data_IF_452890460688
#
_entry.id   IF_452890460688
#
_cell.length_a   1.000
_cell.length_b   1.000
_cell.length_c   1.000
_cell.angle_alpha   90.00
_cell.angle_beta   90.00
_cell.angle_gamma   90.00
#
_symmetry.space_group_name_H-M   'P 1'
#
loop_
_entity.id
_entity.type
_entity.pdbx_description
1 polymer ?
#
# COMPACT_ATOMS: atom_id res chain seq x y z
N UNK A 1 -7.19 5.25 -2.55
CA UNK A 1 -6.32 5.89 -4.03
C UNK A 1 -4.94 6.73 -2.78
N UNK A 2 -3.98 6.55 -3.05
CA UNK A 2 -2.28 6.83 -2.13
C UNK A 2 -1.89 8.15 -3.22
N UNK A 3 -2.97 9.46 -3.56
CA UNK A 3 -2.55 10.25 -3.97
C UNK A 3 -3.11 10.93 -5.50
N UNK A 4 -2.66 12.04 -5.81
CA UNK A 4 -3.18 12.27 -7.11
C UNK A 4 -4.30 12.95 -6.98
N UNK A 5 -5.61 13.12 -7.64
CA UNK A 5 -6.63 13.54 -7.94
C UNK A 5 -7.31 13.83 -6.30
N UNK A 6 -7.54 12.26 -5.92
CA UNK A 6 -7.88 12.26 -4.41
C UNK A 6 -7.55 13.18 -3.86
N UNK A 7 -6.31 13.99 -3.72
CA UNK A 7 -6.10 14.65 -2.53
C UNK A 7 -6.59 15.85 -3.02
N UNK A 8 -6.64 16.59 -3.82
CA UNK A 8 -7.50 17.43 -4.35
C UNK A 8 -9.10 17.63 -3.95
N UNK A 9 -9.54 16.34 -4.26
CA UNK A 9 -11.11 15.92 -3.52
C UNK A 9 -11.08 16.22 -2.25
N UNK A 10 -10.12 15.94 -1.13
CA UNK A 10 -9.92 15.43 0.17
C UNK A 10 -9.93 17.13 0.67
N UNK A 11 -9.30 18.20 0.18
CA UNK A 11 -8.86 19.99 0.43
C UNK A 11 -10.19 20.16 0.16
N UNK A 12 -10.60 19.68 -1.05
CA UNK A 12 -12.02 20.91 -1.27
C UNK A 12 -13.03 20.09 -0.13
N UNK A 13 -13.35 19.10 0.31
CA UNK A 13 -14.23 18.96 1.10
C UNK A 13 -13.76 19.00 2.51
N UNK A 14 -12.70 18.87 2.70
CA UNK A 14 -11.88 19.99 4.61
C UNK A 14 -12.07 21.38 4.02
N UNK A 15 -12.04 21.77 3.24
CA UNK A 15 -12.30 23.49 3.24
C UNK A 15 -13.52 23.92 3.27
N UNK A 16 -14.61 23.49 2.24
CA UNK A 16 -15.53 23.83 1.44
C UNK A 16 -17.20 22.77 2.20
N UNK A 17 -16.98 21.90 2.87
CA UNK A 17 -17.99 21.25 3.38
C UNK A 17 -18.36 21.37 4.80
N UNK A 18 -19.64 20.79 5.14
CA UNK A 18 -20.24 21.16 6.55
C UNK A 18 -19.08 19.88 7.38
N UNK A 19 -19.34 19.97 8.40
CA UNK A 19 -18.05 19.83 9.82
C UNK A 19 -18.39 18.32 9.39
N UNK A 20 -19.40 17.26 9.55
CA UNK A 20 -19.09 15.69 9.70
C UNK A 20 -18.70 15.39 8.24
N UNK A 21 -18.55 16.00 7.35
CA UNK A 21 -18.02 15.81 6.05
C UNK A 21 -16.44 16.31 6.39
N UNK A 22 -15.75 17.69 6.62
CA UNK A 22 -14.88 17.72 6.78
C UNK A 22 -13.71 17.05 7.63
N UNK A 23 -14.51 16.71 8.50
CA UNK A 23 -13.77 15.73 10.06
C UNK A 23 -13.62 14.64 9.01
N UNK A 24 -14.47 13.41 8.37
CA UNK A 24 -14.30 12.48 7.72
C UNK A 24 -13.31 12.56 6.79
N UNK A 25 -13.17 13.74 5.92
CA UNK A 25 -11.95 13.53 4.59
C UNK A 25 -10.71 14.15 5.22
N UNK A 26 -10.46 14.82 6.37
CA UNK A 26 -9.55 14.64 7.14
C UNK A 26 -8.60 13.69 7.93
N UNK A 27 -9.89 12.94 8.72
CA UNK A 27 -9.84 11.73 8.78
C UNK A 27 -8.81 10.46 7.85
N UNK A 28 -8.93 10.44 6.66
CA UNK A 28 -8.33 9.95 5.53
C UNK A 28 -7.07 10.62 4.74
N UNK A 29 -7.43 12.43 4.86
CA UNK A 29 -6.13 12.90 4.63
C UNK A 29 -4.56 12.52 5.70
N UNK A 30 -5.22 12.20 6.55
CA UNK A 30 -4.15 12.09 7.69
C UNK A 30 -3.52 10.77 7.16
N UNK A 31 -4.18 10.08 6.65
CA UNK A 31 -3.47 8.51 6.12
C UNK A 31 -2.57 8.61 4.51
N UNK A 32 -2.28 10.23 3.78
CA UNK A 32 -2.04 10.33 2.87
C UNK A 32 -1.20 11.03 3.03
N UNK A 33 0.57 10.14 2.54
CA UNK A 33 1.65 11.16 2.41
C UNK A 33 2.19 11.72 1.08
N UNK A 34 1.29 11.36 -0.11
CA UNK A 34 1.86 12.47 -1.22
C UNK A 34 1.40 13.35 -1.64
N UNK A 35 1.85 14.50 -1.03
CA UNK A 35 1.27 16.23 -1.00
C UNK A 35 1.86 16.80 -2.14
N UNK A 36 1.66 17.44 -3.16
CA UNK A 36 2.25 18.05 -3.84
C UNK A 36 2.35 19.86 -2.98
N UNK A 37 3.68 20.75 -3.62
CA UNK A 37 3.48 21.92 -3.10
C UNK A 37 1.88 23.00 -3.04
N UNK A 38 1.52 22.38 -4.72
CA UNK A 38 -0.02 23.15 -4.49
C UNK A 38 -1.18 22.64 -2.91
N UNK A 39 -1.12 21.39 -2.51
CA UNK A 39 -1.68 20.38 -1.51
C UNK A 39 -0.97 21.15 -0.38
N UNK A 40 -0.19 21.36 0.09
CA UNK A 40 0.71 21.85 1.07
C UNK A 40 0.65 23.66 1.34
N UNK A 41 0.66 23.81 -0.28
CA UNK A 41 -0.45 24.97 -0.04
C UNK A 41 -1.84 25.65 0.32
N UNK A 42 -2.73 24.67 -0.05
CA UNK A 42 -3.75 24.69 0.93
C UNK A 42 -4.05 24.46 2.09
N UNK A 43 -2.94 23.47 2.65
CA UNK A 43 -3.42 23.15 3.66
C UNK A 43 -2.76 24.37 4.42
N UNK A 44 -1.57 25.45 4.23
CA UNK A 44 -1.19 26.57 4.87
C UNK A 44 -2.19 27.42 4.79
N UNK A 45 -2.70 27.90 3.91
CA UNK A 45 -4.25 28.74 3.49
C UNK A 45 -5.02 28.62 4.62
N UNK A 46 -5.61 27.10 5.05
CA UNK A 46 -7.07 26.48 5.87
C UNK A 46 -6.52 26.62 7.00
N UNK A 47 -5.04 26.36 7.13
CA UNK A 47 -4.60 26.70 8.82
C UNK A 47 -4.62 28.37 9.10
N UNK A 48 -3.91 29.24 7.96
CA UNK A 48 -3.79 30.43 8.23
C UNK A 48 -5.52 31.29 8.77
N UNK A 49 -6.61 30.57 8.39
CA UNK A 49 -8.00 30.75 7.91
C UNK A 49 -8.93 30.37 9.47
N UNK A 50 -7.75 29.40 10.26
CA UNK A 50 -8.18 28.82 11.65
C UNK A 50 -9.01 27.62 11.46
N UNK A 51 -8.74 26.92 10.39
CA UNK A 51 -9.80 26.14 9.94
C UNK A 51 -9.24 24.75 10.71
N UNK A 52 -10.05 24.22 11.65
CA UNK A 52 -10.04 23.64 12.72
C UNK A 52 -9.30 22.23 12.23
N UNK A 53 -10.21 21.15 11.18
CA UNK A 53 -9.51 20.01 10.53
C UNK A 53 -8.26 20.05 9.80
N UNK A 54 -7.94 21.35 9.16
CA UNK A 54 -6.59 21.64 8.37
C UNK A 54 -5.58 21.50 9.73
N UNK A 55 -5.71 22.64 10.85
CA UNK A 55 -4.77 22.39 12.02
C UNK A 55 -4.59 20.84 12.69
N UNK A 56 -5.94 19.99 13.14
CA UNK A 56 -5.89 18.79 13.24
C UNK A 56 -4.95 17.36 12.40
N UNK A 57 -4.80 17.34 10.88
CA UNK A 57 -4.42 17.21 9.69
C UNK A 57 -2.59 17.29 9.92
N UNK A 58 -2.59 18.37 10.12
CA UNK A 58 -0.76 19.47 10.03
C UNK A 58 -0.75 18.13 11.45
N UNK A 59 -1.00 18.77 12.41
CA UNK A 59 -0.40 18.36 13.99
C UNK A 59 -0.28 16.37 13.90
N UNK A 60 -1.53 16.21 13.26
CA UNK A 60 -1.14 14.43 12.90
C UNK A 60 0.18 13.97 12.12
N UNK A 61 0.37 15.20 10.93
CA UNK A 61 1.58 15.07 10.04
C UNK A 61 2.83 15.22 10.82
N UNK A 62 2.89 16.03 11.93
CA UNK A 62 3.96 16.55 12.44
C UNK A 62 4.32 15.71 13.38
N UNK A 63 3.56 14.52 13.69
CA UNK A 63 3.65 13.01 14.87
C UNK A 63 3.71 12.04 13.92
N UNK A 64 3.86 12.39 12.34
CA UNK A 64 4.12 11.19 11.58
C UNK A 64 2.82 9.99 12.13
N UNK A 65 1.58 10.26 12.47
CA UNK A 65 1.13 9.32 12.74
C UNK A 65 0.86 8.42 11.43
N UNK A 66 0.63 8.95 10.19
CA UNK A 66 0.48 7.93 9.03
C UNK A 66 1.36 6.31 9.27
N UNK A 67 2.42 6.99 9.97
CA UNK A 67 3.75 5.96 10.45
C UNK A 67 3.47 4.76 11.61
N UNK A 68 3.80 6.34 12.58
CA UNK A 68 4.00 5.65 14.12
C UNK A 68 2.38 4.79 14.95
N UNK A 69 1.51 5.11 13.43
CA UNK A 69 -0.10 4.33 13.66
C UNK A 69 -0.18 3.10 13.22
N UNK A 70 1.29 2.25 12.21
CA UNK A 70 1.15 1.52 11.84
C UNK A 70 1.45 0.35 12.61
N UNK A 71 0.44 -0.87 12.54
CA UNK A 71 0.93 -2.16 13.41
C UNK A 71 2.26 -2.57 13.38
N UNK A 72 2.73 -2.65 14.57
CA UNK A 72 4.08 -2.85 14.71
C UNK A 72 4.44 -4.67 13.65
N UNK A 73 5.48 -4.58 13.54
CA UNK A 73 5.77 -6.35 12.98
C UNK A 73 5.88 -6.87 14.30
N UNK A 74 5.72 -8.22 13.63
CA UNK A 74 5.52 -9.42 14.55
C UNK A 74 7.38 -9.91 14.42
N UNK A 75 7.29 -10.24 16.03
CA UNK A 75 8.69 -10.61 16.55
C UNK A 75 9.23 -11.69 15.92
N UNK A 76 8.41 -12.33 15.82
CA UNK A 76 9.28 -13.80 15.05
C UNK A 76 8.03 -14.05 13.85
N UNK A 77 8.36 -14.14 12.28
CA UNK A 77 7.48 -14.90 11.18
C UNK A 77 7.90 -16.04 10.74
N UNK A 78 7.21 -17.04 11.46
CA UNK A 78 7.23 -18.18 10.88
C UNK A 78 6.68 -18.55 9.65
N UNK A 79 7.73 -19.47 8.48
CA UNK A 79 7.48 -19.37 7.04
C UNK A 79 7.58 -20.90 6.66
N UNK A 80 6.63 -21.15 5.57
CA UNK A 80 7.04 -22.61 5.40
C UNK A 80 7.88 -22.39 3.84
N UNK A 81 8.76 -22.94 3.24
CA UNK A 81 9.47 -22.79 2.29
C UNK A 81 9.50 -23.97 1.02
N UNK A 82 9.37 -23.05 0.19
CA UNK A 82 9.26 -24.10 -1.05
C UNK A 82 10.48 -24.03 -2.27
N UNK A 83 11.25 -25.08 -2.82
CA UNK A 83 12.52 -24.84 -3.11
C UNK A 83 11.92 -25.01 -4.63
N UNK A 84 11.67 -23.61 -5.83
CA UNK A 84 11.80 -23.27 -6.87
C UNK A 84 12.25 -24.05 -7.64
N UNK A 85 13.43 -24.07 -7.10
CA UNK A 85 14.58 -24.25 -8.13
C UNK A 85 16.05 -24.36 -7.55
N UNK A 86 16.68 -24.99 -7.93
CA UNK A 86 18.09 -25.46 -7.48
C UNK A 86 18.99 -24.79 -8.67
N UNK A 87 20.53 -23.85 -8.25
CA UNK A 87 21.40 -23.52 -9.21
C UNK A 87 20.72 -21.83 -9.74
N UNK A 88 21.72 -21.78 -10.49
CA UNK A 88 21.23 -20.04 -11.30
C UNK A 88 20.11 -19.76 -11.56
N UNK A 89 19.56 -18.93 -10.89
CA UNK A 89 18.35 -18.37 -10.75
C UNK A 89 18.22 -17.19 -11.66
N UNK A 90 17.45 -16.96 -12.95
CA UNK A 90 17.80 -15.83 -13.94
C UNK A 90 16.35 -15.16 -13.47
N UNK A 91 16.02 -13.90 -13.70
CA UNK A 91 14.89 -13.05 -13.52
C UNK A 91 13.96 -13.80 -14.89
N UNK A 92 14.54 -13.87 -15.88
CA UNK A 92 13.72 -14.79 -17.02
C UNK A 92 13.05 -16.14 -17.02
N UNK A 93 13.60 -17.01 -15.85
CA UNK A 93 13.01 -17.79 -15.40
C UNK A 93 11.58 -17.43 -14.36
N UNK A 94 11.66 -16.39 -13.30
CA UNK A 94 10.71 -15.53 -12.88
C UNK A 94 9.65 -14.70 -13.51
N UNK A 95 10.10 -14.23 -14.40
CA UNK A 95 9.70 -13.40 -15.06
C UNK A 95 9.74 -13.63 -16.66
N UNK A 96 9.50 -14.47 -17.65
CA UNK A 96 9.74 -14.65 -18.94
C UNK A 96 9.78 -13.48 -20.35
N UNK A 97 10.70 -13.41 -21.15
CA UNK A 97 10.49 -12.63 -21.80
C UNK A 97 9.29 -12.54 -22.93
N UNK A 98 9.26 -13.98 -23.05
CA UNK A 98 7.87 -14.14 -23.93
C UNK A 98 6.45 -13.97 -23.29
N UNK A 99 6.27 -13.87 -21.85
CA UNK A 99 5.41 -13.32 -21.24
C UNK A 99 5.71 -11.78 -20.88
N UNK A 100 6.61 -10.92 -21.95
CA UNK A 100 5.88 -9.94 -21.27
C UNK A 100 5.10 -8.97 -21.69
N UNK A 101 4.16 -9.29 -21.99
CA UNK A 101 2.50 -8.57 -22.91
C UNK A 101 1.90 -8.92 -22.00
N UNK A 102 1.93 -9.80 -20.43
CA UNK A 102 1.12 -10.00 -19.72
C UNK A 102 1.50 -9.18 -18.16
N UNK A 103 2.95 -8.84 -18.19
CA UNK A 103 3.63 -7.93 -17.22
C UNK A 103 2.34 -6.63 -16.38
N UNK A 104 2.15 -6.42 -17.13
CA UNK A 104 1.21 -5.32 -16.96
C UNK A 104 -0.18 -5.60 -15.38
N UNK A 105 -0.44 -6.82 -16.00
CA UNK A 105 -1.43 -7.62 -15.33
C UNK A 105 -0.87 -8.50 -14.56
N UNK A 106 -0.59 -8.27 -13.10
CA UNK A 106 0.32 -8.74 -11.88
C UNK A 106 -0.61 -10.62 -11.76
N UNK A 107 -2.07 -10.87 -11.70
CA UNK A 107 -2.49 -11.95 -11.57
C UNK A 107 -2.28 -12.64 -12.46
N UNK A 108 -2.29 -12.25 -13.70
CA UNK A 108 -2.39 -12.96 -15.46
C UNK A 108 -0.76 -13.54 -15.36
N UNK A 109 0.20 -12.40 -15.17
CA UNK A 109 1.66 -12.68 -15.22
C UNK A 109 2.26 -13.87 -13.76
N UNK A 110 1.88 -13.66 -13.04
CA UNK A 110 1.99 -14.51 -11.51
C UNK A 110 2.07 -15.64 -12.00
N UNK A 111 1.04 -16.47 -12.94
CA UNK A 111 1.21 -18.04 -13.44
C UNK A 111 2.12 -18.10 -14.27
N UNK A 112 3.31 -17.56 -14.88
CA UNK A 112 4.21 -17.74 -15.27
C UNK A 112 5.56 -17.18 -14.43
N UNK A 113 5.36 -17.56 -13.29
CA UNK A 113 6.50 -17.41 -11.77
C UNK A 113 7.27 -18.75 -11.62
N UNK A 114 6.65 -19.95 -11.76
CA UNK A 114 7.25 -21.16 -11.87
C UNK A 114 5.78 -22.27 -12.67
N UNK A 115 6.08 -23.28 -12.57
CA UNK A 115 5.04 -24.18 -13.13
C UNK A 115 3.78 -23.93 -12.25
N UNK A 116 2.73 -24.75 -13.18
CA UNK A 116 1.37 -24.54 -12.63
C UNK A 116 0.95 -25.90 -11.58
N UNK A 117 2.30 -26.74 -11.76
CA UNK A 117 1.57 -28.01 -10.76
C UNK A 117 2.48 -27.14 -9.60
N UNK A 118 3.87 -26.49 -9.54
CA UNK A 118 4.43 -26.25 -8.13
C UNK A 118 3.69 -25.10 -7.54
N UNK A 119 2.86 -24.14 -8.02
CA UNK A 119 1.99 -23.18 -7.85
C UNK A 119 1.01 -24.23 -7.08
N UNK A 120 0.57 -25.35 -7.32
CA UNK A 120 -0.72 -26.46 -6.84
C UNK A 120 -0.10 -26.56 -5.64
N UNK A 121 1.20 -27.01 -5.52
CA UNK A 121 1.67 -27.40 -4.29
C UNK A 121 2.00 -26.75 -3.27
N UNK A 122 2.69 -25.70 -3.57
CA UNK A 122 2.50 -24.55 -3.00
C UNK A 122 1.07 -24.10 -2.23
N UNK A 123 0.27 -24.01 -2.91
CA UNK A 123 -1.50 -23.33 -2.23
C UNK A 123 -2.00 -24.73 -0.95
N UNK A 124 -1.34 -26.24 -1.55
CA UNK A 124 -1.97 -27.28 -0.89
C UNK A 124 -1.21 -27.35 0.83
N UNK A 125 0.75 -26.86 0.43
CA UNK A 125 1.38 -26.38 1.40
C UNK A 125 0.56 -25.71 2.72
N UNK A 126 -0.05 -24.43 1.98
CA UNK A 126 -0.43 -23.53 2.62
C UNK A 126 -1.74 -23.55 3.53
N UNK A 127 -2.46 -24.86 3.12
CA UNK A 127 -3.62 -25.24 3.96
C UNK A 127 -3.03 -25.95 5.18
N UNK A 128 -1.79 -26.63 5.17
CA UNK A 128 -1.30 -27.17 5.69
C UNK A 128 -0.87 -26.60 6.88
N UNK A 129 -0.52 -25.52 6.49
CA UNK A 129 0.23 -24.66 7.53
C UNK A 129 -0.52 -23.26 7.81
N UNK A 130 -1.72 -23.52 8.42
CA UNK A 130 -2.78 -21.58 8.57
C UNK A 130 -1.50 -20.91 9.03
N UNK A 131 -1.09 -21.48 10.37
CA UNK A 131 -0.16 -20.01 10.90
C UNK A 131 1.10 -19.70 11.03
N UNK A 132 1.32 -20.07 9.42
CA UNK A 132 2.32 -19.61 8.56
C UNK A 132 2.62 -19.13 7.63
N UNK A 133 3.18 -17.34 6.80
CA UNK A 133 3.16 -17.10 5.90
C UNK A 133 4.16 -18.08 5.08
N UNK A 134 3.93 -17.78 3.35
CA UNK A 134 4.68 -18.30 2.59
C UNK A 134 5.55 -17.88 2.44
N UNK A 135 7.22 -18.04 1.85
CA UNK A 135 8.06 -17.29 0.90
C UNK A 135 8.47 -18.67 0.05
N UNK A 136 8.84 -18.31 -0.85
CA UNK A 136 9.01 -18.87 -2.18
C UNK A 136 10.67 -18.07 -2.44
N UNK A 137 11.24 -19.54 -2.08
CA UNK A 137 13.01 -18.96 -2.42
C UNK A 137 13.23 -20.20 -3.77
#
# INVERSE_FOLDING_TARGET
MKGGPSIKVLLDLILESDETTAQKAGEVLKTQVFLYEADTKRLKNGFASGNKVVKDVLESYSRAEFFTKLPDVEKEIKIVTYIAAEGDISTDLLSPGGEAHSRSDRELHGKCMISAQAQAEIQEMQKNHPDKNNVNS
#
